data_IF_312132140532
#
_entry.id   IF_312132140532
#
_cell.length_a   1.000
_cell.length_b   1.000
_cell.length_c   1.000
_cell.angle_alpha   90.00
_cell.angle_beta   90.00
_cell.angle_gamma   90.00
#
_symmetry.space_group_name_H-M   'P 1'
#
loop_
_entity.id
_entity.type
_entity.pdbx_description
1 polymer ?
#
# COMPACT_ATOMS: atom_id res chain seq x y z
N UNK A 1 -0.31 -35.12 45.89
CA UNK A 1 0.36 -33.59 45.24
C UNK A 1 0.72 -33.99 44.37
N UNK A 2 0.08 -33.84 43.00
CA UNK A 2 0.55 -33.69 41.16
C UNK A 2 1.16 -32.33 41.17
N UNK A 3 2.67 -32.83 41.22
CA UNK A 3 3.23 -31.54 40.04
C UNK A 3 2.70 -31.57 38.98
N UNK A 4 1.95 -30.26 38.85
CA UNK A 4 1.64 -29.69 37.30
C UNK A 4 2.45 -29.87 36.21
N UNK A 5 2.49 -30.71 34.90
CA UNK A 5 2.87 -30.75 33.65
C UNK A 5 2.82 -29.31 33.48
N UNK A 6 4.60 -28.66 33.32
CA UNK A 6 4.72 -26.97 32.77
C UNK A 6 4.57 -27.86 31.33
N UNK A 7 3.34 -27.08 30.67
CA UNK A 7 3.03 -27.48 29.17
C UNK A 7 4.37 -27.05 28.44
N UNK A 8 4.84 -28.13 27.89
CA UNK A 8 5.91 -27.38 26.62
C UNK A 8 5.23 -26.55 25.89
N UNK A 9 6.48 -25.49 26.03
CA UNK A 9 6.04 -24.25 25.05
C UNK A 9 7.01 -24.72 23.62
N UNK A 10 6.28 -24.64 22.29
CA UNK A 10 7.12 -24.94 21.72
C UNK A 10 7.17 -23.71 20.91
N UNK A 11 8.38 -23.17 19.66
CA UNK A 11 8.37 -21.82 19.17
C UNK A 11 7.93 -22.85 17.50
N UNK A 12 7.24 -22.14 16.71
CA UNK A 12 7.03 -21.97 15.70
C UNK A 12 7.91 -20.75 14.69
N UNK A 13 8.55 -21.12 13.75
CA UNK A 13 8.89 -19.99 12.96
C UNK A 13 7.97 -20.11 11.80
N UNK A 14 8.09 -18.74 11.68
CA UNK A 14 7.53 -18.67 10.00
C UNK A 14 8.13 -17.18 9.30
N UNK A 15 8.48 -17.11 8.10
CA UNK A 15 8.27 -16.15 7.36
C UNK A 15 7.42 -14.90 8.04
N UNK A 16 8.32 -13.93 7.59
CA UNK A 16 8.06 -12.57 8.14
C UNK A 16 6.99 -12.13 7.24
N UNK A 17 5.68 -11.52 7.69
CA UNK A 17 4.29 -11.35 7.05
C UNK A 17 4.11 -10.10 6.41
N UNK A 18 3.73 -10.10 5.33
CA UNK A 18 3.61 -9.38 4.18
C UNK A 18 1.95 -9.19 4.11
N UNK A 19 1.64 -7.47 5.06
CA UNK A 19 -0.01 -7.09 4.28
C UNK A 19 0.15 -6.27 3.36
N UNK A 20 -0.33 -6.93 1.86
CA UNK A 20 -0.75 -6.18 0.70
C UNK A 20 -1.91 -4.88 0.84
N UNK A 21 -2.28 -4.72 1.99
CA UNK A 21 -3.37 -4.00 1.62
C UNK A 21 -3.72 -3.09 2.71
N UNK A 22 -2.73 -2.00 3.45
CA UNK A 22 -3.16 -1.02 4.52
C UNK A 22 -3.28 0.25 3.89
N UNK A 23 -3.97 1.18 4.83
CA UNK A 23 -4.30 2.26 4.54
C UNK A 23 -3.41 2.79 5.73
N UNK A 24 -1.92 3.36 5.85
CA UNK A 24 -0.91 4.07 6.60
C UNK A 24 -1.68 5.64 7.18
N UNK A 25 -2.71 5.77 6.06
CA UNK A 25 -2.86 7.87 6.55
C UNK A 25 -1.87 8.30 5.88
N UNK A 26 -0.73 8.96 7.01
CA UNK A 26 -0.40 10.12 6.63
C UNK A 26 -0.62 11.12 5.80
N UNK A 27 0.23 12.50 5.40
CA UNK A 27 -0.17 13.70 4.28
C UNK A 27 -1.20 13.82 5.10
N UNK A 28 -2.60 14.06 4.22
CA UNK A 28 -3.78 15.78 5.07
C UNK A 28 -4.45 14.28 5.81
N UNK A 29 -4.41 12.79 5.91
CA UNK A 29 -4.95 12.16 7.11
C UNK A 29 -3.64 12.05 8.51
N UNK A 30 -2.71 12.89 8.47
CA UNK A 30 -2.23 12.25 9.78
C UNK A 30 -2.73 12.81 10.79
N UNK A 31 -3.12 13.32 11.18
CA UNK A 31 -4.18 13.05 12.64
C UNK A 31 -5.20 12.21 13.12
N UNK A 32 -5.02 11.21 12.03
CA UNK A 32 -5.71 9.48 12.01
C UNK A 32 -4.65 8.31 12.56
N UNK A 33 -3.44 8.66 11.94
CA UNK A 33 -2.11 8.28 11.96
C UNK A 33 -1.07 8.58 11.07
N UNK A 34 0.06 8.19 11.45
CA UNK A 34 1.58 8.39 10.62
C UNK A 34 1.87 7.59 9.92
N UNK A 35 2.99 7.92 8.75
CA UNK A 35 3.52 6.54 8.44
C UNK A 35 4.42 5.13 9.41
N UNK A 36 5.21 6.26 10.23
CA UNK A 36 5.30 6.24 11.36
C UNK A 36 4.88 5.00 12.60
N UNK A 37 4.35 5.55 12.83
CA UNK A 37 2.92 5.04 13.73
C UNK A 37 2.51 4.01 13.67
N UNK A 38 1.92 4.16 11.84
CA UNK A 38 1.60 2.52 11.28
C UNK A 38 2.54 1.61 10.78
N UNK A 39 2.89 1.90 10.41
CA UNK A 39 4.47 0.83 10.01
C UNK A 39 4.93 0.33 11.62
N UNK A 40 4.86 0.96 12.42
CA UNK A 40 5.45 0.65 13.38
C UNK A 40 4.59 -0.62 14.16
N UNK A 41 3.21 -0.30 14.21
CA UNK A 41 2.38 -0.50 14.54
C UNK A 41 1.93 -2.36 13.48
N UNK A 42 2.74 -2.39 12.90
CA UNK A 42 2.42 -3.32 11.93
C UNK A 42 3.69 -4.62 12.18
N UNK A 43 4.98 -3.91 12.81
CA UNK A 43 6.09 -4.52 12.98
C UNK A 43 5.99 -5.15 14.51
N UNK A 44 5.05 -4.70 15.03
CA UNK A 44 4.70 -5.08 16.49
C UNK A 44 3.21 -6.38 16.31
N UNK A 45 2.46 -6.02 15.00
CA UNK A 45 2.04 -7.05 14.63
C UNK A 45 2.55 -8.14 13.79
N UNK A 46 4.17 -8.35 13.94
CA UNK A 46 4.88 -9.75 12.77
C UNK A 46 4.83 -9.01 11.42
N UNK A 47 4.56 -8.03 11.12
CA UNK A 47 4.11 -7.96 9.17
C UNK A 47 5.59 -6.83 9.21
N UNK A 48 6.60 -7.47 8.57
CA UNK A 48 7.88 -6.99 7.85
C UNK A 48 7.28 -5.65 6.95
N UNK A 49 6.66 -6.04 6.05
CA UNK A 49 6.32 -5.31 4.88
C UNK A 49 4.94 -4.80 4.76
N UNK A 50 4.47 -3.69 3.95
CA UNK A 50 2.90 -3.23 3.96
C UNK A 50 3.10 -2.71 2.42
N UNK A 51 1.74 -2.67 2.15
CA UNK A 51 1.32 -2.15 1.01
C UNK A 51 0.18 -1.36 0.53
N UNK A 52 0.89 -0.03 0.71
CA UNK A 52 -0.19 1.08 1.04
C UNK A 52 -1.00 1.23 -0.07
N UNK A 53 -1.97 1.91 0.23
CA UNK A 53 -3.85 2.34 -0.62
C UNK A 53 -3.71 3.59 -1.25
N UNK A 54 -3.67 3.97 -2.42
CA UNK A 54 -3.93 5.22 -2.82
C UNK A 54 -4.77 6.48 -2.85
N UNK A 55 -5.68 6.18 -1.82
CA UNK A 55 -6.80 6.36 -1.31
C UNK A 55 -6.59 7.90 0.03
N UNK A 56 -5.41 7.84 0.61
CA UNK A 56 -5.06 8.94 1.35
C UNK A 56 -4.77 10.51 0.44
N UNK A 57 -5.83 11.74 1.13
CA UNK A 57 -5.32 12.92 0.43
C UNK A 57 -4.19 13.26 0.76
N UNK A 58 -3.89 13.87 -0.67
CA UNK A 58 -3.99 13.93 -1.70
C UNK A 58 -3.93 12.43 -2.64
N UNK A 59 -4.71 11.92 -3.17
CA UNK A 59 -4.88 10.79 -3.96
C UNK A 59 -3.87 10.51 -4.52
N UNK A 60 -3.47 9.03 -5.00
CA UNK A 60 -2.08 8.84 -5.79
C UNK A 60 -2.72 8.65 -6.99
N UNK A 61 -2.92 9.29 -7.50
CA UNK A 61 -3.35 8.85 -9.25
C UNK A 61 -2.36 9.80 -10.33
N UNK A 62 -1.81 10.63 -9.71
CA UNK A 62 -0.81 11.27 -10.47
C UNK A 62 0.79 11.38 -10.22
N UNK A 63 1.68 11.64 -11.27
CA UNK A 63 3.17 11.84 -10.96
C UNK A 63 3.38 12.49 -9.34
N UNK A 64 3.01 13.40 -9.60
CA UNK A 64 3.46 14.37 -8.33
C UNK A 64 3.39 13.55 -7.00
N UNK A 65 1.66 13.48 -6.70
CA UNK A 65 0.92 12.99 -5.51
C UNK A 65 2.20 11.49 -5.18
N UNK A 66 2.50 10.85 -6.54
CA UNK A 66 3.10 9.82 -6.06
C UNK A 66 4.47 10.15 -5.70
N UNK A 67 5.40 10.40 -6.00
CA UNK A 67 6.90 11.36 -5.54
C UNK A 67 6.46 12.14 -3.80
N UNK A 68 5.26 12.82 -3.44
CA UNK A 68 5.32 13.30 -2.48
C UNK A 68 4.84 12.22 -1.70
N UNK A 69 3.77 11.00 -1.89
CA UNK A 69 3.85 10.13 -1.14
C UNK A 69 5.24 8.92 -0.99
N UNK A 70 5.60 8.69 -2.16
CA UNK A 70 7.16 7.68 -2.04
C UNK A 70 7.82 8.74 -0.56
N UNK A 71 8.28 10.02 -0.85
CA UNK A 71 8.80 10.73 0.06
C UNK A 71 8.19 10.98 1.51
N UNK A 72 7.32 10.80 1.82
CA UNK A 72 6.93 11.01 2.86
C UNK A 72 6.56 9.65 3.84
N UNK A 73 6.35 8.55 3.10
CA UNK A 73 6.68 7.23 3.27
C UNK A 73 8.34 6.84 3.85
N UNK A 74 8.96 7.00 3.12
CA UNK A 74 9.94 7.10 2.92
C UNK A 74 11.11 7.89 4.03
N UNK A 75 10.63 8.78 4.32
CA UNK A 75 10.89 9.64 5.89
C UNK A 75 10.79 8.99 7.22
N UNK A 76 9.34 8.29 6.99
CA UNK A 76 9.12 7.87 8.15
C UNK A 76 8.58 6.07 8.70
N UNK A 77 8.88 5.53 7.60
CA UNK A 77 8.27 3.90 7.50
C UNK A 77 9.18 3.38 8.77
N UNK A 78 8.69 2.42 9.45
CA UNK A 78 9.53 1.46 10.56
C UNK A 78 9.73 -0.09 9.75
N UNK A 79 9.18 0.03 8.90
CA UNK A 79 9.11 -1.73 8.03
C UNK A 79 9.60 -1.03 6.86
N UNK A 80 9.59 -2.39 5.55
CA UNK A 80 9.16 -2.79 4.21
C UNK A 80 8.14 -2.21 3.64
N UNK A 81 7.94 -0.92 2.35
CA UNK A 81 6.83 -0.68 2.23
C UNK A 81 6.79 -0.60 0.77
N UNK A 82 5.35 -0.38 0.36
CA UNK A 82 4.95 -0.20 -1.20
C UNK A 82 4.50 0.39 -1.19
N UNK A 83 3.69 0.84 -2.53
CA UNK A 83 1.95 1.80 -2.62
C UNK A 83 1.31 1.23 -3.65
N UNK A 84 0.08 1.40 -3.89
CA UNK A 84 -0.47 1.24 -5.14
C UNK A 84 -0.74 2.81 -5.45
N UNK A 85 -1.20 2.67 -7.00
CA UNK A 85 -1.20 3.99 -8.22
C UNK A 85 -2.81 3.79 -7.85
N UNK A 86 -3.72 4.72 -7.53
CA UNK A 86 -4.95 4.62 -8.46
C UNK A 86 -5.31 4.91 -9.89
N UNK A 87 -6.40 4.25 -10.08
CA UNK A 87 -7.13 4.67 -11.35
C UNK A 87 -8.48 5.41 -10.69
N UNK A 88 -8.31 6.41 -11.69
CA UNK A 88 -9.36 7.82 -11.55
C UNK A 88 -10.30 7.59 -12.44
N UNK A 89 -11.52 8.39 -12.36
CA UNK A 89 -12.49 8.47 -13.10
C UNK A 89 -12.32 9.46 -13.90
N UNK A 90 -11.51 10.67 -13.98
CA UNK A 90 -10.88 11.45 -15.15
C UNK A 90 -10.39 11.20 -15.58
N UNK A 91 -9.94 9.78 -15.95
CA UNK A 91 -8.71 9.08 -16.55
C UNK A 91 -7.47 9.74 -16.49
N UNK A 92 -6.50 8.82 -16.07
CA UNK A 92 -5.20 8.90 -15.64
C UNK A 92 -4.28 7.62 -16.38
N UNK A 93 -4.48 7.67 -17.42
CA UNK A 93 -4.05 6.13 -17.89
C UNK A 93 -2.81 6.54 -18.81
N UNK A 94 -2.63 7.89 -19.35
CA UNK A 94 -1.56 8.70 -19.92
C UNK A 94 -0.28 8.71 -18.84
N UNK A 95 -0.46 8.78 -17.08
CA UNK A 95 1.05 8.77 -16.27
C UNK A 95 1.26 7.05 -16.18
N UNK A 96 0.71 6.28 -16.76
CA UNK A 96 0.81 4.31 -16.67
C UNK A 96 2.29 4.43 -16.83
N UNK A 97 2.82 4.69 -17.23
CA UNK A 97 3.86 3.99 -18.22
C UNK A 97 5.42 4.73 -17.95
N UNK A 98 5.04 5.94 -16.86
CA UNK A 98 6.06 7.00 -15.85
C UNK A 98 5.83 6.29 -15.14
N UNK A 99 4.85 5.62 -13.81
CA UNK A 99 4.84 5.21 -12.55
C UNK A 99 4.69 3.86 -12.64
N UNK A 100 4.36 3.22 -13.15
CA UNK A 100 4.56 1.66 -13.29
C UNK A 100 5.54 0.71 -12.70
N UNK A 101 6.54 1.03 -12.68
CA UNK A 101 7.75 0.69 -12.24
C UNK A 101 8.33 1.42 -11.00
N UNK A 102 7.16 2.17 -10.25
CA UNK A 102 7.92 2.52 -8.80
C UNK A 102 6.59 2.32 -7.89
N UNK A 103 5.98 1.33 -8.05
CA UNK A 103 4.45 1.33 -7.42
C UNK A 103 4.50 -0.03 -7.22
N UNK A 104 3.62 -1.19 -6.94
CA UNK A 104 3.26 -1.84 -7.00
C UNK A 104 2.32 -2.70 -7.40
N UNK A 105 1.43 -1.81 -8.18
CA UNK A 105 0.40 -2.20 -9.15
C UNK A 105 -1.17 -1.10 -9.21
N UNK A 106 -1.59 -1.26 -10.11
CA UNK A 106 -2.61 -0.32 -10.16
C UNK A 106 -3.77 -0.87 -9.05
N UNK A 107 -4.45 0.04 -8.34
CA UNK A 107 -5.62 0.14 -7.90
C UNK A 107 -7.01 0.46 -8.16
N UNK A 108 -7.60 -0.14 -8.64
CA UNK A 108 -9.37 0.46 -9.38
C UNK A 108 -10.75 -0.51 -8.16
N UNK A 109 -11.41 0.91 -7.63
CA UNK A 109 -12.07 0.66 -6.61
C UNK A 109 -13.69 0.42 -7.30
N UNK A 110 -13.91 -0.95 -7.68
CA UNK A 110 -15.45 -0.74 -8.24
C UNK A 110 -16.82 -0.57 -7.11
N UNK A 111 -16.56 -0.56 -5.72
CA UNK A 111 -16.84 -0.28 -4.69
C UNK A 111 -16.81 0.88 -4.16
N UNK A 112 -17.22 1.57 -2.98
CA UNK A 112 -17.39 2.85 -2.35
C UNK A 112 -16.23 2.97 -1.94
N UNK A 113 -15.24 4.06 -2.44
CA UNK A 113 -14.66 4.81 -1.78
C UNK A 113 -14.58 6.22 -1.93
N UNK A 114 -13.31 7.04 -1.30
CA UNK A 114 -13.63 8.60 -1.55
C UNK A 114 -13.23 8.95 -2.62
N UNK A 115 -13.58 10.17 -2.84
CA UNK A 115 -12.95 11.11 -3.79
C UNK A 115 -13.26 10.64 -5.19
N UNK A 116 -12.46 10.92 -6.08
CA UNK A 116 -12.34 10.66 -7.76
C UNK A 116 -12.00 8.62 -8.04
N UNK A 117 -11.66 8.37 -7.07
CA UNK A 117 -11.42 6.82 -7.48
C UNK A 117 -12.13 6.07 -7.82
N UNK A 118 -13.11 6.25 -7.33
CA UNK A 118 -14.65 5.25 -7.44
C UNK A 118 -15.10 4.96 -9.19
N UNK A 119 -14.78 3.25 -9.71
CA UNK A 119 -15.02 3.23 -10.90
C UNK A 119 -15.88 2.59 -11.38
N UNK A 120 -17.45 2.92 -11.32
CA UNK A 120 -18.43 2.48 -11.34
C UNK A 120 -18.79 1.49 -13.05
N UNK A 121 -18.23 2.16 -13.84
CA UNK A 121 -18.83 1.93 -14.89
C UNK A 121 -17.49 0.87 -15.53
N UNK A 122 -18.38 -0.19 -16.01
CA UNK A 122 -17.69 -1.53 -16.51
C UNK A 122 -16.34 -1.16 -17.26
N UNK A 123 -16.56 -0.41 -18.77
CA UNK A 123 -16.19 -0.26 -20.09
C UNK A 123 -14.71 0.76 -19.79
N UNK A 124 -14.78 1.84 -17.88
CA UNK A 124 -13.65 2.33 -17.75
C UNK A 124 -12.50 1.94 -16.98
N UNK A 125 -12.93 0.68 -16.08
CA UNK A 125 -12.37 -0.16 -15.40
C UNK A 125 -11.28 -1.16 -16.61
N UNK A 126 -11.60 -1.61 -17.52
CA UNK A 126 -11.44 -2.58 -18.64
C UNK A 126 -10.13 -1.50 -19.08
N UNK A 127 -10.34 -0.42 -19.72
CA UNK A 127 -9.91 0.59 -20.56
C UNK A 127 -8.71 1.11 -19.45
N UNK A 128 -8.53 0.93 -18.15
CA UNK A 128 -7.69 0.98 -17.21
C UNK A 128 -6.73 0.13 -17.18
N UNK A 129 -7.61 -1.49 -17.07
CA UNK A 129 -6.63 -2.65 -17.24
C UNK A 129 -5.78 -3.19 -18.57
N UNK A 130 -6.39 -2.91 -19.20
CA UNK A 130 -5.44 -2.46 -21.29
C UNK A 130 -4.18 -1.47 -20.89
N UNK A 131 -4.29 -0.31 -20.07
CA UNK A 131 -3.41 0.73 -20.39
C UNK A 131 -2.48 0.36 -19.39
N UNK A 132 -2.41 -1.03 -18.94
CA UNK A 132 -1.67 -0.92 -17.47
C UNK A 132 -0.70 -1.56 -18.23
N UNK A 133 0.60 -1.73 -18.06
CA UNK A 133 1.91 -2.43 -18.33
C UNK A 133 1.66 -3.29 -17.64
N UNK A 134 1.84 -4.93 -18.83
CA UNK A 134 2.15 -6.00 -18.10
C UNK A 134 3.55 -6.07 -17.85
N UNK A 135 3.76 -7.07 -16.69
CA UNK A 135 4.85 -7.30 -15.89
C UNK A 135 5.90 -6.46 -15.12
N UNK A 136 5.46 -5.17 -14.53
CA UNK A 136 5.99 -4.49 -13.83
C UNK A 136 5.57 -5.03 -12.76
N UNK A 137 6.79 -5.73 -11.75
CA UNK A 137 7.37 -5.64 -10.16
C UNK A 137 8.01 -4.75 -10.20
N UNK A 138 7.70 -3.91 -9.20
CA UNK A 138 8.74 -3.26 -8.26
C UNK A 138 8.99 -3.79 -7.03
N UNK A 139 10.02 -4.18 -6.82
CA UNK A 139 11.20 -4.44 -5.61
C UNK A 139 11.62 -3.28 -5.71
N UNK A 140 11.27 -2.36 -4.00
CA UNK A 140 11.58 -1.50 -3.20
C UNK A 140 12.29 -1.77 -2.31
N UNK A 141 13.50 -1.81 -1.71
CA UNK A 141 14.06 -2.36 -0.76
C UNK A 141 14.02 -0.90 0.10
N UNK A 142 13.95 -0.45 1.37
CA UNK A 142 14.33 -0.09 2.23
C UNK A 142 15.90 0.53 2.33
N UNK A 143 16.29 1.60 2.45
CA UNK A 143 17.83 1.75 3.00
C UNK A 143 18.03 1.08 3.93
N UNK A 144 19.09 0.76 3.71
CA UNK A 144 19.74 0.24 5.38
C UNK A 144 20.41 1.18 5.90
#
# INVERSE_FOLDING_TARGET
MGLGERGRTSTLTIPGMIDPHVHLRGLNWAHKGTFASETAAALAGGYWAVLDMPNTPPPTIDEAALIRKLAAIGAGARCDWGVYFGASQSGNTAAYAGVAGRVCGLKIYNNATTGTLLLADQAAREAHFRAWPAGTWVRRRSPT
#
